data_IF_774485070217
#
_entry.id   IF_774485070217
#
_cell.length_a   1.000
_cell.length_b   1.000
_cell.length_c   1.000
_cell.angle_alpha   90.00
_cell.angle_beta   90.00
_cell.angle_gamma   90.00
#
_symmetry.space_group_name_H-M   'P 1'
#
loop_
_entity.id
_entity.type
_entity.pdbx_description
1 polymer ?
#
# COMPACT_ATOMS: atom_id res chain seq x y z
N UNK A 1 -3.94 5.27 31.04
CA UNK A 1 -4.68 5.91 29.36
C UNK A 1 -5.50 4.67 29.08
N UNK A 2 -6.76 5.03 28.89
CA UNK A 2 -7.39 4.11 27.74
C UNK A 2 -7.56 5.02 26.45
N UNK A 3 -7.27 4.13 25.36
CA UNK A 3 -7.74 4.14 23.95
C UNK A 3 -8.91 3.76 23.50
N UNK A 4 -9.78 3.99 22.50
CA UNK A 4 -10.67 3.52 21.68
C UNK A 4 -9.87 3.88 20.50
N UNK A 5 -9.97 2.83 19.59
CA UNK A 5 -10.01 3.09 18.06
C UNK A 5 -11.01 2.03 17.22
N UNK A 6 -11.48 2.39 16.50
CA UNK A 6 -12.28 1.44 15.47
C UNK A 6 -12.19 1.59 14.36
N UNK A 7 -11.96 0.75 13.58
CA UNK A 7 -12.27 0.19 11.80
C UNK A 7 -13.69 -0.05 11.28
N UNK A 8 -14.20 0.36 10.60
CA UNK A 8 -15.76 -0.01 10.34
C UNK A 8 -15.39 -0.28 8.56
N UNK A 9 -15.53 -1.27 7.92
CA UNK A 9 -15.27 -1.73 6.77
C UNK A 9 -16.01 -2.05 6.54
N UNK A 10 -16.41 -2.03 5.10
CA UNK A 10 -18.03 -2.46 3.94
C UNK A 10 -16.94 -2.55 2.52
N UNK A 11 -17.69 -3.98 2.40
CA UNK A 11 -17.51 -4.68 1.44
C UNK A 11 -18.72 -4.83 0.33
N UNK A 12 -18.53 -4.43 -0.35
CA UNK A 12 -19.77 -4.50 -1.28
C UNK A 12 -19.11 -4.94 -2.53
N UNK A 13 -19.68 -6.35 -2.81
CA UNK A 13 -19.34 -7.35 -4.05
C UNK A 13 -20.20 -6.54 -5.33
N UNK A 14 -19.64 -6.28 -6.33
CA UNK A 14 -20.94 -6.22 -7.89
C UNK A 14 -20.98 -7.25 -8.40
N UNK A 15 -19.68 -7.89 -9.07
CA UNK A 15 -19.79 -9.57 -9.34
C UNK A 15 -18.85 -10.53 -8.76
N UNK A 16 -18.30 -11.48 -9.46
CA UNK A 16 -17.85 -12.29 -8.33
C UNK A 16 -16.16 -11.81 -8.48
N UNK A 17 -15.63 -10.94 -9.29
CA UNK A 17 -14.63 -10.20 -8.62
C UNK A 17 -13.78 -8.29 -8.50
N UNK A 18 -15.10 -8.12 -9.05
CA UNK A 18 -15.41 -6.96 -9.02
C UNK A 18 -16.13 -6.74 -7.45
N UNK A 19 -15.38 -5.70 -6.38
CA UNK A 19 -15.92 -4.72 -5.11
C UNK A 19 -15.44 -3.35 -5.03
N UNK A 20 -16.61 -2.93 -4.16
CA UNK A 20 -16.39 -1.52 -3.71
C UNK A 20 -15.93 -1.38 -2.21
N UNK A 21 -14.63 -1.30 -1.78
CA UNK A 21 -14.23 -1.10 -0.51
C UNK A 21 -13.97 0.03 0.05
N UNK A 22 -14.96 -0.22 1.34
CA UNK A 22 -15.12 1.85 2.35
C UNK A 22 -14.63 1.43 3.32
N UNK A 23 -14.44 2.30 3.45
CA UNK A 23 -13.52 2.74 5.46
C UNK A 23 -14.04 3.83 5.91
N UNK A 24 -14.24 3.65 7.27
CA UNK A 24 -14.11 4.63 8.29
C UNK A 24 -13.14 4.78 9.59
N UNK A 25 -13.06 5.74 10.34
CA UNK A 25 -12.22 5.22 11.18
C UNK A 25 -13.20 6.42 12.35
N UNK A 26 -14.36 6.34 13.08
CA UNK A 26 -14.55 7.14 13.58
C UNK A 26 -14.13 7.81 14.68
N UNK A 27 -13.55 7.57 15.44
CA UNK A 27 -13.13 7.03 16.92
C UNK A 27 -11.76 7.78 16.93
N UNK A 28 -10.63 7.80 15.62
CA UNK A 28 -9.35 8.18 15.81
C UNK A 28 -9.10 8.85 14.07
N UNK A 29 -8.05 9.67 14.18
CA UNK A 29 -7.22 9.93 12.47
C UNK A 29 -5.61 9.58 13.45
N UNK A 30 -5.05 10.19 12.21
CA UNK A 30 -3.14 9.64 12.45
C UNK A 30 -2.71 9.76 13.49
N UNK A 31 -3.06 11.47 13.79
CA UNK A 31 -2.31 11.76 15.28
C UNK A 31 -3.54 11.90 16.51
N UNK A 32 -4.60 11.73 16.38
CA UNK A 32 -5.52 11.72 17.56
C UNK A 32 -6.54 11.03 17.80
N UNK A 33 -6.90 10.60 19.34
CA UNK A 33 -7.79 9.47 19.61
C UNK A 33 -8.56 10.26 20.26
N UNK A 34 -9.96 9.17 20.84
CA UNK A 34 -10.74 9.53 21.91
C UNK A 34 -10.30 8.44 22.88
N UNK A 35 -9.87 9.09 23.88
CA UNK A 35 -8.97 8.80 24.57
C UNK A 35 -9.37 8.99 26.53
N UNK A 36 -9.52 8.29 27.24
CA UNK A 36 -9.56 8.57 28.58
C UNK A 36 -8.15 8.92 29.31
N UNK A 37 -7.66 9.69 30.07
CA UNK A 37 -6.45 9.68 30.57
C UNK A 37 -6.43 9.46 32.07
N UNK A 38 -6.52 8.97 32.74
CA UNK A 38 -6.24 8.57 34.22
C UNK A 38 -4.89 9.68 34.80
N UNK A 39 -6.03 10.98 35.58
CA UNK A 39 -4.80 11.33 36.25
C UNK A 39 -5.47 11.44 38.19
N UNK A 40 -4.44 11.64 38.76
CA UNK A 40 -4.85 11.50 40.16
C UNK A 40 -5.81 12.07 41.05
N UNK A 41 -6.02 13.54 40.36
CA UNK A 41 -6.95 14.06 40.95
C UNK A 41 -8.21 14.09 40.11
N UNK A 42 -7.63 14.78 38.80
CA UNK A 42 -9.13 14.68 37.56
C UNK A 42 -8.79 13.86 36.62
N UNK A 43 -9.55 13.18 36.07
CA UNK A 43 -9.58 12.22 34.85
C UNK A 43 -9.68 12.77 34.02
N UNK A 44 -8.96 12.85 32.86
CA UNK A 44 -9.68 13.93 31.35
C UNK A 44 -10.18 12.86 30.15
N UNK A 45 -11.33 13.20 29.77
CA UNK A 45 -11.80 12.33 28.81
C UNK A 45 -11.57 13.44 27.53
N UNK A 46 -11.32 13.13 26.31
CA UNK A 46 -10.92 14.07 24.89
C UNK A 46 -11.96 12.76 23.82
N UNK A 47 -12.83 13.65 23.25
CA UNK A 47 -13.53 12.58 22.46
C UNK A 47 -13.04 13.17 21.00
N UNK A 48 -12.87 12.24 20.05
CA UNK A 48 -12.56 12.98 18.79
C UNK A 48 -13.44 11.61 17.96
N UNK A 49 -14.09 12.74 17.13
CA UNK A 49 -14.83 11.85 16.11
C UNK A 49 -14.86 12.38 14.85
N UNK A 50 -14.40 11.12 13.81
CA UNK A 50 -13.90 11.67 12.39
C UNK A 50 -14.66 10.99 11.39
N UNK A 51 -15.24 11.54 10.65
CA UNK A 51 -16.47 10.90 9.44
C UNK A 51 -15.43 10.97 7.96
N UNK A 52 -14.29 11.23 8.21
CA UNK A 52 -13.21 11.26 7.16
C UNK A 52 -13.42 9.94 6.48
N UNK A 53 -13.59 9.81 5.23
CA UNK A 53 -12.94 8.37 4.36
C UNK A 53 -12.00 7.88 4.41
N UNK A 54 -11.25 6.97 5.24
CA UNK A 54 -9.45 6.61 5.12
C UNK A 54 -9.62 5.93 4.15
N UNK A 55 -10.31 4.85 3.60
CA UNK A 55 -10.31 4.33 2.23
C UNK A 55 -11.65 4.49 1.48
N UNK A 56 -11.68 4.61 0.33
CA UNK A 56 -13.05 3.94 -0.78
C UNK A 56 -11.56 3.78 -2.32
N UNK A 57 -11.98 2.57 -2.63
CA UNK A 57 -11.60 2.30 -3.83
C UNK A 57 -12.34 0.71 -4.08
N UNK A 58 -12.51 1.03 -5.79
CA UNK A 58 -12.96 -0.21 -6.42
C UNK A 58 -11.39 -0.88 -6.80
N UNK A 59 -11.77 -1.95 -6.87
CA UNK A 59 -11.25 -3.15 -7.26
C UNK A 59 -11.96 -4.31 -7.99
N UNK A 60 -11.06 -5.29 -9.19
CA UNK A 60 -11.70 -6.06 -9.97
C UNK A 60 -11.05 -6.80 -11.25
N UNK A 61 -10.91 -7.56 -11.74
CA UNK A 61 -10.29 -8.34 -12.70
C UNK A 61 -10.33 -7.58 -14.44
N UNK A 62 -9.72 -7.05 -14.38
CA UNK A 62 -10.08 -6.66 -16.12
C UNK A 62 -10.05 -7.54 -17.29
N UNK A 63 -9.56 -8.91 -17.08
CA UNK A 63 -10.49 -9.94 -18.49
C UNK A 63 -11.55 -10.40 -17.63
N UNK A 64 -12.03 -10.25 -16.47
CA UNK A 64 -13.46 -11.19 -16.40
C UNK A 64 -14.73 -9.03 -16.18
N UNK A 65 -14.35 -8.30 -16.39
CA UNK A 65 -14.81 -7.07 -15.99
C UNK A 65 -14.99 -6.95 -18.13
N UNK A 66 -14.27 -7.68 -18.81
CA UNK A 66 -14.34 -7.27 -20.18
C UNK A 66 -14.44 -9.08 -20.83
N UNK A 67 -15.13 -9.28 -20.71
CA UNK A 67 -15.25 -11.30 -21.07
C UNK A 67 -14.80 -11.40 -22.56
N UNK A 68 -15.54 -10.12 -23.46
CA UNK A 68 -15.89 -10.17 -25.17
C UNK A 68 -14.65 -9.93 -25.35
N UNK A 69 -13.46 -9.25 -24.83
CA UNK A 69 -11.64 -9.02 -24.91
C UNK A 69 -11.00 -10.31 -25.06
N UNK A 70 -11.18 -11.13 -24.27
CA UNK A 70 -10.41 -12.24 -24.38
C UNK A 70 -11.10 -13.17 -24.24
N UNK A 71 -12.52 -13.95 -25.29
CA UNK A 71 -13.43 -14.78 -25.42
C UNK A 71 -12.68 -16.31 -25.28
N UNK A 72 -11.38 -16.14 -25.43
CA UNK A 72 -10.83 -17.38 -24.97
C UNK A 72 -10.44 -17.75 -23.42
N UNK A 73 -10.33 -16.93 -22.59
CA UNK A 73 -9.46 -17.21 -21.59
C UNK A 73 -8.20 -16.54 -21.97
N UNK A 74 -7.45 -16.36 -22.43
CA UNK A 74 -6.08 -17.10 -22.97
C UNK A 74 -5.18 -16.25 -21.83
N UNK A 75 -5.60 -15.64 -20.38
CA UNK A 75 -5.12 -14.46 -19.68
C UNK A 75 -4.58 -13.50 -20.39
N UNK A 76 -4.73 -13.40 -21.64
CA UNK A 76 -4.09 -11.93 -22.21
C UNK A 76 -4.34 -10.70 -21.16
N UNK A 77 -5.35 -10.71 -20.73
CA UNK A 77 -6.23 -9.70 -19.82
C UNK A 77 -6.11 -10.11 -17.95
N UNK A 78 -5.56 -10.54 -17.97
CA UNK A 78 -5.23 -11.43 -16.78
C UNK A 78 -4.83 -10.28 -15.85
N UNK A 79 -5.11 -8.95 -15.65
CA UNK A 79 -4.74 -8.22 -14.69
C UNK A 79 -5.77 -7.26 -13.69
N UNK A 80 -5.36 -7.70 -12.28
CA UNK A 80 -6.54 -7.08 -11.53
C UNK A 80 -5.65 -5.63 -10.98
N UNK A 81 -6.83 -4.84 -10.93
CA UNK A 81 -6.97 -3.20 -10.92
C UNK A 81 -7.91 -2.75 -10.17
N UNK A 82 -6.79 -2.00 -9.10
CA UNK A 82 -7.92 -1.11 -8.06
C UNK A 82 -7.23 0.36 -8.46
N UNK A 83 -8.14 1.06 -7.80
CA UNK A 83 -8.27 1.91 -8.24
C UNK A 83 -9.61 3.58 -7.04
N UNK A 84 -9.09 4.36 -6.65
CA UNK A 84 -9.19 4.99 -5.54
C UNK A 84 -8.25 5.16 -4.53
N UNK A 85 -8.80 5.64 -3.23
CA UNK A 85 -7.80 6.03 -2.01
C UNK A 85 -8.24 4.75 -1.56
N UNK A 86 -6.68 3.89 -1.51
CA UNK A 86 -6.54 2.83 -0.64
C UNK A 86 -5.24 2.99 0.16
N UNK A 87 -4.71 1.92 0.91
CA UNK A 87 -3.58 1.51 1.66
C UNK A 87 -2.59 0.97 0.58
N UNK A 88 -1.62 1.61 0.73
CA UNK A 88 -0.04 1.20 0.20
C UNK A 88 0.68 0.60 1.02
N UNK A 89 1.05 -0.60 0.91
CA UNK A 89 1.48 -1.52 1.65
C UNK A 89 2.78 -2.07 1.03
N UNK A 90 3.77 -2.05 1.27
CA UNK A 90 4.96 -2.72 0.59
C UNK A 90 5.98 -3.38 1.49
N UNK A 91 7.02 -4.54 1.35
CA UNK A 91 7.88 -5.12 2.63
C UNK A 91 7.51 -5.00 3.58
N UNK A 92 6.44 -5.50 4.20
CA UNK A 92 6.12 -5.02 5.53
C UNK A 92 5.64 -4.11 6.35
N UNK A 93 5.33 -3.04 5.28
CA UNK A 93 5.38 -1.53 5.91
C UNK A 93 6.62 -0.88 5.93
N UNK A 94 8.04 -1.50 5.38
CA UNK A 94 9.22 -0.73 6.24
C UNK A 94 9.62 -0.14 5.05
N UNK A 95 9.04 -0.38 3.65
CA UNK A 95 9.36 0.86 2.39
C UNK A 95 8.10 1.66 2.33
N UNK A 96 6.73 1.35 2.26
CA UNK A 96 5.73 1.78 1.97
C UNK A 96 4.53 1.22 2.86
N UNK A 97 4.01 2.33 3.72
CA UNK A 97 2.94 2.32 4.93
C UNK A 97 1.78 3.72 4.72
N UNK A 98 0.97 3.75 3.35
CA UNK A 98 0.49 4.96 3.62
C UNK A 98 -1.07 4.93 2.97
N UNK A 99 -1.80 5.99 2.85
CA UNK A 99 -3.35 5.85 2.05
C UNK A 99 -3.44 6.83 1.44
N UNK A 100 -3.19 6.64 0.13
CA UNK A 100 -3.41 7.46 -0.91
C UNK A 100 -4.57 7.32 -1.82
N UNK A 101 -4.55 8.51 -2.55
CA UNK A 101 -5.45 8.27 -4.37
C UNK A 101 -4.42 7.30 -4.92
N UNK A 102 -4.86 6.44 -5.69
CA UNK A 102 -3.70 5.69 -6.63
C UNK A 102 -4.49 4.86 -7.56
N UNK A 103 -3.74 4.57 -8.56
CA UNK A 103 -4.51 3.25 -9.72
C UNK A 103 -3.24 2.42 -9.50
N UNK A 104 -3.57 1.02 -9.10
CA UNK A 104 -2.73 -0.43 -8.74
C UNK A 104 -3.02 -1.14 -10.46
N UNK A 105 -2.07 -1.86 -10.84
CA UNK A 105 -2.05 -2.90 -11.80
C UNK A 105 -1.50 -3.91 -10.93
N UNK A 106 -2.12 -5.03 -11.12
CA UNK A 106 -0.96 -6.47 -11.25
C UNK A 106 -1.77 -7.17 -11.98
N UNK A 107 -0.07 -8.23 -12.31
CA UNK A 107 -0.26 -9.52 -12.81
C UNK A 107 0.31 -10.33 -12.42
N UNK A 108 -0.72 -11.01 -11.73
CA UNK A 108 -0.07 -12.87 -10.85
C UNK A 108 0.08 -13.57 -12.09
N UNK A 109 0.67 -14.49 -11.47
CA UNK A 109 0.79 -16.11 -12.25
C UNK A 109 1.91 -16.02 -13.43
N UNK A 110 2.78 -15.14 -13.39
CA UNK A 110 3.48 -15.09 -14.32
C UNK A 110 4.42 -16.35 -14.28
N UNK A 111 4.79 -17.45 -15.07
CA UNK A 111 5.69 -18.64 -14.92
C UNK A 111 6.79 -18.51 -15.79
N UNK A 112 8.36 -18.11 -15.40
CA UNK A 112 9.46 -18.11 -16.23
C UNK A 112 10.02 -19.24 -15.40
N UNK A 113 10.94 -19.55 -16.39
CA UNK A 113 12.08 -20.71 -16.23
C UNK A 113 12.63 -20.79 -14.71
N UNK A 114 12.67 -21.99 -13.94
CA UNK A 114 13.16 -21.78 -12.89
C UNK A 114 12.18 -20.88 -11.75
N UNK A 115 11.12 -20.15 -11.88
CA UNK A 115 10.49 -19.57 -11.02
C UNK A 115 9.08 -20.63 -10.58
N UNK A 116 8.41 -20.75 -9.52
CA UNK A 116 7.07 -21.50 -9.98
C UNK A 116 5.92 -20.36 -9.49
N UNK A 117 6.24 -19.16 -9.36
CA UNK A 117 5.00 -17.87 -9.72
C UNK A 117 6.07 -17.03 -9.68
N UNK A 118 5.43 -15.81 -10.17
CA UNK A 118 5.79 -13.97 -10.21
C UNK A 118 4.49 -13.40 -10.33
N UNK A 119 5.05 -12.43 -9.30
CA UNK A 119 3.70 -11.07 -9.12
C UNK A 119 4.11 -9.79 -9.54
N UNK A 120 3.69 -9.27 -10.59
CA UNK A 120 4.29 -7.99 -10.85
C UNK A 120 3.01 -7.13 -10.51
N UNK A 121 3.21 -6.00 -9.74
CA UNK A 121 2.57 -4.80 -9.00
C UNK A 121 3.21 -3.29 -9.46
N UNK A 122 2.13 -2.81 -10.50
CA UNK A 122 2.47 -1.37 -10.87
C UNK A 122 1.15 -0.21 -9.60
N UNK A 123 2.01 0.61 -9.53
CA UNK A 123 1.32 1.61 -8.33
C UNK A 123 1.45 3.43 -8.91
N UNK A 124 0.65 3.88 -9.51
CA UNK A 124 0.53 5.13 -9.39
C UNK A 124 -0.44 6.03 -8.32
N UNK A 125 0.63 6.93 -7.54
CA UNK A 125 0.05 7.39 -6.36
C UNK A 125 -0.48 8.90 -6.63
N UNK A 126 -1.15 9.41 -5.82
CA UNK A 126 -0.83 11.33 -6.33
C UNK A 126 -2.22 11.43 -4.69
N UNK A 127 -1.93 12.55 -4.44
CA UNK A 127 -2.64 13.26 -3.07
C UNK A 127 -2.20 12.50 -2.23
N UNK A 128 -2.06 13.14 -1.06
CA UNK A 128 -1.76 13.29 0.51
C UNK A 128 -0.63 11.74 0.34
N UNK A 129 0.51 11.58 -0.46
CA UNK A 129 1.87 11.17 -0.21
C UNK A 129 2.10 11.56 0.89
N UNK A 130 2.65 10.63 2.27
CA UNK A 130 3.28 11.22 3.24
C UNK A 130 4.31 10.87 2.75
N UNK A 131 5.45 12.33 3.40
CA UNK A 131 6.52 12.64 3.20
C UNK A 131 7.02 11.77 4.32
N UNK A 132 8.73 11.77 4.31
CA UNK A 132 9.92 11.48 5.42
C UNK A 132 9.29 11.99 6.37
N UNK A 133 8.92 13.34 6.66
CA UNK A 133 8.53 14.16 8.20
C UNK A 133 7.35 13.85 8.10
N UNK A 134 6.61 12.68 8.01
CA UNK A 134 4.92 12.59 8.11
C UNK A 134 4.07 13.72 8.06
N UNK A 135 4.62 14.38 6.77
CA UNK A 135 3.59 15.78 6.16
C UNK A 135 3.26 15.26 4.91
N UNK A 136 1.84 15.28 4.90
CA UNK A 136 1.28 15.15 3.58
C UNK A 136 1.52 16.21 2.48
N UNK A 137 2.01 15.53 1.39
CA UNK A 137 2.54 16.07 0.26
C UNK A 137 0.77 15.88 -0.94
N UNK A 138 -0.11 17.28 -0.83
CA UNK A 138 -1.00 16.51 -2.03
C UNK A 138 -0.51 16.81 -3.17
N UNK A 139 0.94 17.45 -3.97
CA UNK A 139 1.36 17.77 -5.17
C UNK A 139 2.11 16.55 -5.67
N UNK A 140 2.90 15.51 -4.65
CA UNK A 140 3.48 14.52 -4.69
C UNK A 140 2.49 13.42 -5.16
N UNK A 141 3.61 12.68 -6.43
CA UNK A 141 3.38 11.63 -7.04
C UNK A 141 4.10 10.66 -6.96
N UNK A 142 3.40 9.34 -6.71
CA UNK A 142 4.46 8.61 -6.52
C UNK A 142 4.40 7.05 -7.72
N UNK A 143 5.09 6.15 -7.99
CA UNK A 143 5.24 5.68 -9.48
C UNK A 143 6.37 4.62 -8.84
N UNK A 144 5.53 3.11 -8.96
CA UNK A 144 5.83 1.86 -7.93
C UNK A 144 5.96 0.63 -8.90
N UNK A 145 6.57 0.25 -8.76
CA UNK A 145 7.39 -0.91 -9.57
C UNK A 145 7.74 -2.19 -8.35
N UNK A 146 6.98 -3.37 -8.11
CA UNK A 146 6.73 -4.19 -7.29
C UNK A 146 6.60 -5.66 -7.70
N UNK A 147 7.88 -6.38 -7.51
CA UNK A 147 7.69 -8.04 -7.83
C UNK A 147 7.88 -8.62 -6.87
N UNK A 148 7.10 -9.96 -6.85
CA UNK A 148 7.50 -11.01 -6.00
C UNK A 148 7.46 -12.19 -6.52
N UNK A 149 8.56 -12.91 -6.50
CA UNK A 149 8.53 -14.37 -7.00
C UNK A 149 8.70 -15.38 -6.19
N UNK A 150 7.80 -16.16 -6.35
CA UNK A 150 8.19 -17.71 -5.89
C UNK A 150 9.41 -18.80 -6.23
N UNK A 151 10.02 -19.06 -5.38
CA UNK A 151 11.33 -20.08 -5.59
C UNK A 151 10.42 -21.48 -5.15
N UNK A 152 11.42 -22.02 -4.95
CA UNK A 152 11.24 -23.38 -4.57
C UNK A 152 11.14 -23.67 -3.09
N UNK A 153 11.53 -22.60 -2.25
CA UNK A 153 12.15 -22.81 -1.05
C UNK A 153 12.39 -21.27 -0.60
N UNK A 154 12.19 -20.46 -1.42
CA UNK A 154 12.15 -19.10 -1.03
C UNK A 154 10.80 -18.13 -1.82
N UNK A 155 10.60 -17.01 -1.25
CA UNK A 155 10.24 -16.09 -1.91
C UNK A 155 11.06 -15.20 -2.10
N UNK A 156 11.29 -14.02 -3.49
CA UNK A 156 12.09 -12.96 -3.52
C UNK A 156 10.94 -11.65 -3.71
N UNK A 157 11.43 -10.64 -3.24
CA UNK A 157 10.85 -9.48 -3.55
C UNK A 157 11.61 -8.59 -4.34
N UNK A 158 11.38 -7.94 -5.22
CA UNK A 158 12.43 -6.61 -5.91
C UNK A 158 11.65 -5.83 -6.03
N UNK A 159 11.45 -4.59 -5.58
CA UNK A 159 10.53 -2.92 -5.58
C UNK A 159 11.48 -1.72 -5.71
N UNK A 160 11.06 -1.38 -6.73
CA UNK A 160 11.75 0.65 -6.77
C UNK A 160 10.21 1.31 -6.77
N UNK A 161 10.85 2.29 -6.36
CA UNK A 161 9.61 3.57 -6.07
C UNK A 161 10.61 4.60 -6.58
N UNK A 162 10.00 5.71 -6.99
CA UNK A 162 10.14 6.83 -7.34
C UNK A 162 8.91 7.87 -7.04
N UNK A 163 9.66 9.20 -6.09
CA UNK A 163 8.26 9.52 -5.63
C UNK A 163 8.92 11.34 -6.03
N UNK A 164 7.96 11.65 -7.15
CA UNK A 164 8.01 13.10 -7.66
C UNK A 164 7.71 14.12 -6.48
N UNK A 165 8.29 15.19 -6.70
CA UNK A 165 7.73 16.55 -5.30
C UNK A 165 8.31 17.27 -5.35
N UNK A 166 7.97 18.39 -5.02
CA UNK A 166 8.02 19.90 -5.20
C UNK A 166 9.66 19.90 -3.86
N UNK A 167 10.73 20.70 -4.52
CA UNK A 167 11.63 20.91 -3.36
C UNK A 167 11.46 21.45 -2.14
N UNK A 168 10.67 22.06 -1.99
CA UNK A 168 9.96 23.41 -0.71
C UNK A 168 9.15 21.76 0.17
N UNK A 169 8.74 20.68 -0.57
CA UNK A 169 8.10 19.58 0.06
C UNK A 169 9.20 18.26 0.49
N UNK A 170 10.13 18.62 -0.29
CA UNK A 170 11.02 17.69 0.21
C UNK A 170 12.00 16.83 -1.14
N UNK A 171 11.87 16.99 -2.25
CA UNK A 171 12.19 17.14 -3.42
C UNK A 171 11.69 15.44 -3.35
N UNK A 172 12.66 15.32 -4.76
CA UNK A 172 11.98 13.57 -5.61
C UNK A 172 13.15 12.58 -4.81
N UNK A 173 12.78 11.39 -4.71
CA UNK A 173 13.37 10.36 -3.81
C UNK A 173 12.92 9.33 -4.84
N UNK A 174 14.04 8.33 -4.63
CA UNK A 174 14.27 7.00 -5.55
C UNK A 174 14.04 6.12 -4.25
N UNK A 175 13.58 5.10 -4.46
CA UNK A 175 13.58 3.53 -3.05
C UNK A 175 13.59 2.85 -3.81
N UNK A 176 14.45 2.21 -3.28
CA UNK A 176 14.65 0.29 -3.81
C UNK A 176 14.71 -0.33 -2.52
N UNK A 177 13.93 -1.36 -3.20
CA UNK A 177 13.44 -2.62 -1.82
C UNK A 177 14.28 -3.36 -2.18
N UNK A 178 14.77 -4.93 -1.26
CA UNK A 178 15.02 -6.29 -1.79
C UNK A 178 14.63 -6.94 -0.39
N UNK A 179 13.52 -7.71 -0.35
CA UNK A 179 12.83 -9.05 0.25
C UNK A 179 13.32 -10.56 -0.11
N UNK A 180 13.62 -11.34 0.71
CA UNK A 180 13.79 -12.81 0.64
C UNK A 180 13.31 -13.30 1.83
N UNK A 181 12.12 -14.50 2.03
CA UNK A 181 11.31 -15.19 2.71
C UNK A 181 11.82 -16.44 2.56
N UNK A 182 12.31 -17.17 3.21
CA UNK A 182 12.34 -18.35 3.23
C UNK A 182 12.09 -19.67 4.19
N UNK A 183 12.79 -20.54 4.12
CA UNK A 183 12.55 -21.80 5.26
C UNK A 183 13.52 -22.69 5.24
N UNK A 184 14.34 -22.52 6.39
CA UNK A 184 15.84 -22.82 6.63
C UNK A 184 15.64 -23.75 7.86
N UNK A 185 15.69 -25.25 7.20
CA UNK A 185 15.87 -26.33 8.43
C UNK A 185 14.52 -26.47 9.78
N UNK A 186 13.18 -25.66 8.89
CA UNK A 186 12.12 -25.75 9.81
C UNK A 186 11.58 -24.25 10.16
N UNK A 187 13.13 -22.80 10.39
CA UNK A 187 12.54 -22.18 10.50
C UNK A 187 12.50 -20.77 9.14
N UNK A 188 11.26 -20.79 9.67
CA UNK A 188 10.67 -18.99 8.45
C UNK A 188 11.83 -18.28 8.73
N UNK A 189 12.71 -17.76 7.61
CA UNK A 189 13.61 -16.43 8.09
C UNK A 189 13.33 -15.64 6.97
N UNK A 190 12.75 -14.03 7.30
CA UNK A 190 12.66 -12.98 6.64
C UNK A 190 13.84 -12.06 6.74
N UNK A 191 14.56 -11.74 5.77
CA UNK A 191 15.67 -10.53 5.53
C UNK A 191 15.06 -9.66 4.45
N UNK A 192 15.26 -8.42 5.11
CA UNK A 192 14.76 -7.18 4.16
C UNK A 192 15.81 -6.09 3.85
N UNK A 193 16.00 -5.35 3.09
CA UNK A 193 16.93 -4.56 2.40
C UNK A 193 16.84 -3.56 2.11
N UNK A 194 16.53 -2.22 2.45
CA UNK A 194 15.98 -0.77 1.92
C UNK A 194 17.23 -0.24 2.17
N UNK A 195 16.99 0.75 0.51
CA UNK A 195 17.96 1.98 0.18
C UNK A 195 16.92 2.99 -0.38
N UNK A 196 17.70 4.11 0.47
CA UNK A 196 16.74 5.70 0.06
C UNK A 196 17.86 6.44 -0.59
N UNK A 197 17.32 7.43 -1.75
CA UNK A 197 18.16 8.15 -2.30
C UNK A 197 17.54 9.66 -2.90
N UNK A 198 17.87 10.29 -2.01
CA UNK A 198 17.56 12.01 -2.51
C UNK A 198 17.45 12.12 -3.84
N UNK A 199 17.13 12.81 -5.10
CA UNK A 199 17.96 13.24 -6.12
C UNK A 199 17.66 14.77 -6.11
N UNK A 200 17.14 15.42 -5.96
CA UNK A 200 17.53 17.05 -5.50
C UNK A 200 17.79 17.49 -4.26
N UNK A 201 17.07 16.82 -3.39
CA UNK A 201 17.44 17.52 -1.92
C UNK A 201 18.05 16.27 -1.21
N UNK A 202 18.83 16.67 0.14
CA UNK A 202 19.24 15.69 0.83
C UNK A 202 18.08 15.31 1.73
N UNK A 203 17.73 16.13 1.56
CA UNK A 203 16.16 15.41 3.18
C UNK A 203 14.89 14.74 1.97
N UNK A 204 15.04 14.92 0.65
CA UNK A 204 14.18 14.17 0.12
C UNK A 204 13.98 12.57 0.56
N UNK A 205 14.84 11.93 0.91
CA UNK A 205 14.83 10.47 0.87
C UNK A 205 15.19 10.20 2.48
N UNK A 206 14.84 10.62 3.42
CA UNK A 206 15.15 10.54 4.78
C UNK A 206 14.18 10.57 5.73
#
# INVERSE_FOLDING_TARGET
EAVVRSDINFHLNLTGTERLFFQLQPFHSQETFTRYRFEPENGEFSSHINLDVNALFFEGDIGEMFPKADPLDSAALDFGIAIGRQPIFFQEGMMFNDTMDAIGLVRDTLIFEGLIDTKLSFVWGWNNVNRANNQQDANAELYGFFTESDLRKSSLRFDVAYVDSDTESGGDGLFLGFGSVQRIRGYNTAFYANYSHAIDDESAAV
#
